data_IF_199600944252
#
_entry.id   IF_199600944252
#
_cell.length_a   1.000
_cell.length_b   1.000
_cell.length_c   1.000
_cell.angle_alpha   90.00
_cell.angle_beta   90.00
_cell.angle_gamma   90.00
#
_symmetry.space_group_name_H-M   'P 1'
#
loop_
_entity.id
_entity.type
_entity.pdbx_description
1 polymer ?
#
# COMPACT_ATOMS: atom_id res chain seq x y z
N UNK A 1 -32.46 -26.85 9.94
CA UNK A 1 -31.80 -25.60 9.33
C UNK A 1 -30.08 -26.15 9.23
N UNK A 2 -29.38 -26.54 7.89
CA UNK A 2 -28.31 -26.67 8.05
C UNK A 2 -27.24 -25.04 8.50
N UNK A 3 -26.68 -25.14 9.96
CA UNK A 3 -25.39 -24.86 10.03
C UNK A 3 -24.42 -25.11 8.87
N UNK A 4 -24.18 -23.71 7.71
CA UNK A 4 -23.42 -23.88 6.46
C UNK A 4 -22.55 -23.41 7.53
N UNK A 5 -21.15 -23.89 7.92
CA UNK A 5 -19.72 -23.51 8.02
C UNK A 5 -19.67 -22.79 6.99
N UNK A 6 -19.28 -21.09 6.97
CA UNK A 6 -19.02 -20.61 5.88
C UNK A 6 -17.60 -20.56 6.34
N UNK A 7 -16.29 -20.56 5.34
CA UNK A 7 -15.62 -20.89 4.75
C UNK A 7 -14.72 -19.52 3.96
N UNK A 8 -14.43 -18.61 4.61
CA UNK A 8 -13.16 -17.09 4.16
C UNK A 8 -12.07 -17.74 4.61
N UNK A 9 -11.37 -17.11 3.12
CA UNK A 9 -10.18 -17.04 3.04
C UNK A 9 -9.89 -15.94 2.42
N UNK A 10 -8.83 -15.31 3.07
CA UNK A 10 -7.92 -13.84 2.71
C UNK A 10 -6.65 -14.24 1.81
N UNK A 11 -7.09 -13.25 1.07
CA UNK A 11 -5.35 -13.14 0.18
C UNK A 11 -4.90 -12.52 0.47
N UNK A 12 -3.55 -11.84 0.76
CA UNK A 12 -2.72 -10.68 0.89
C UNK A 12 -1.59 -10.89 -0.14
N UNK A 13 -1.21 -9.47 -0.52
CA UNK A 13 -0.24 -8.99 -1.18
C UNK A 13 -1.34 -9.36 -3.02
N UNK A 14 -2.09 -9.00 -3.17
CA UNK A 14 -3.00 -9.77 -4.47
C UNK A 14 -2.47 -8.56 -5.38
N UNK A 15 -1.44 -8.82 -6.44
CA UNK A 15 -0.76 -7.55 -7.42
C UNK A 15 0.10 -6.51 -6.53
N UNK A 16 0.53 -7.01 -4.92
CA UNK A 16 2.23 -6.29 -4.56
C UNK A 16 2.90 -7.16 -4.46
N UNK A 17 4.14 -6.75 -4.14
CA UNK A 17 5.42 -7.48 -4.06
C UNK A 17 5.75 -8.56 -4.66
N UNK A 18 5.12 -8.10 -6.09
CA UNK A 18 5.59 -8.97 -7.64
C UNK A 18 6.91 -8.85 -7.86
N UNK A 19 7.54 -9.81 -8.21
CA UNK A 19 8.85 -9.68 -8.85
C UNK A 19 9.04 -9.30 -10.66
N UNK A 20 7.47 -9.51 -10.79
CA UNK A 20 7.39 -9.55 -12.20
C UNK A 20 6.31 -8.30 -12.62
N UNK A 21 6.18 -8.21 -13.76
CA UNK A 21 5.50 -6.94 -14.34
C UNK A 21 3.89 -7.00 -14.27
N UNK A 22 3.52 -8.40 -14.06
CA UNK A 22 1.88 -8.59 -13.48
C UNK A 22 1.32 -7.97 -12.82
N UNK A 23 2.25 -7.26 -11.59
CA UNK A 23 2.30 -6.57 -10.46
C UNK A 23 2.67 -5.23 -9.96
N UNK A 24 2.32 -4.93 -8.72
CA UNK A 24 3.41 -4.00 -8.57
C UNK A 24 4.40 -4.33 -7.60
N UNK A 25 5.71 -4.04 -7.43
CA UNK A 25 6.91 -4.39 -6.66
C UNK A 25 6.92 -4.24 -5.54
N UNK A 26 6.01 -2.65 -5.12
CA UNK A 26 6.01 -2.28 -4.14
C UNK A 26 5.14 -2.97 -2.83
N UNK A 27 5.16 -3.15 -1.49
CA UNK A 27 3.77 -3.10 -0.62
C UNK A 27 2.82 -2.18 -0.63
N UNK A 28 1.82 -2.50 -0.78
CA UNK A 28 0.50 -1.34 -0.26
C UNK A 28 0.42 -0.97 1.36
N UNK A 29 1.45 -1.85 2.66
CA UNK A 29 1.28 -1.28 3.41
C UNK A 29 0.24 -1.99 4.42
N UNK A 30 -0.86 -0.56 4.42
CA UNK A 30 -2.03 -1.31 5.09
C UNK A 30 -2.78 -2.77 4.93
N UNK A 31 -2.76 -3.23 4.02
CA UNK A 31 -3.38 -4.39 3.93
C UNK A 31 -3.50 -5.82 4.83
N UNK A 32 -2.17 -5.61 5.48
CA UNK A 32 -2.34 -6.27 6.81
C UNK A 32 -3.26 -6.17 8.12
N UNK A 33 -3.29 -5.09 8.33
CA UNK A 33 -3.83 -4.25 9.28
C UNK A 33 -5.32 -4.52 8.83
N UNK A 34 -6.03 -3.98 7.92
CA UNK A 34 -7.28 -4.13 7.45
C UNK A 34 -7.54 -5.87 7.54
N UNK A 35 -6.67 -6.15 6.67
CA UNK A 35 -7.13 -7.84 6.95
C UNK A 35 -7.22 -8.12 8.37
N UNK A 36 -6.58 -8.41 9.20
CA UNK A 36 -6.81 -8.26 10.55
C UNK A 36 -7.98 -8.54 10.95
N UNK A 37 -8.16 -6.83 10.60
CA UNK A 37 -10.00 -5.77 11.52
C UNK A 37 -10.82 -6.96 10.71
N UNK A 38 -11.03 -6.89 9.42
CA UNK A 38 -12.14 -7.75 8.37
C UNK A 38 -12.37 -9.54 9.22
N UNK A 39 -11.13 -9.66 9.24
CA UNK A 39 -11.11 -11.49 9.83
C UNK A 39 -11.38 -11.51 11.49
N UNK A 40 -11.31 -10.57 11.77
CA UNK A 40 -11.52 -10.14 13.74
C UNK A 40 -13.33 -10.11 13.38
N UNK A 41 -13.47 -9.36 12.61
CA UNK A 41 -15.03 -8.79 12.48
C UNK A 41 -15.89 -9.78 12.35
N UNK A 42 -15.69 -10.94 10.98
CA UNK A 42 -16.09 -12.49 10.37
C UNK A 42 -16.43 -13.14 11.67
N UNK A 43 -14.66 -13.10 12.68
CA UNK A 43 -15.26 -13.73 13.66
C UNK A 43 -15.88 -13.65 15.19
N UNK A 44 -16.11 -12.33 15.21
CA UNK A 44 -16.96 -11.62 16.27
C UNK A 44 -18.23 -11.78 15.92
N UNK A 45 -18.71 -11.81 14.97
CA UNK A 45 -20.33 -11.30 14.39
C UNK A 45 -20.55 -13.22 14.12
N UNK A 46 -19.48 -13.83 13.54
CA UNK A 46 -20.12 -15.27 12.85
C UNK A 46 -18.74 -16.34 13.85
N UNK A 47 -19.06 -16.51 14.81
CA UNK A 47 -17.83 -17.60 15.50
C UNK A 47 -17.47 -18.60 15.00
N UNK A 48 -18.96 -19.81 14.03
CA UNK A 48 -18.62 -20.56 13.67
C UNK A 48 -17.96 -20.39 12.42
N UNK A 49 -17.99 -19.49 11.47
CA UNK A 49 -16.93 -19.43 10.24
C UNK A 49 -15.48 -19.66 10.41
N UNK A 50 -15.24 -20.31 9.67
CA UNK A 50 -13.77 -20.48 9.56
C UNK A 50 -12.82 -19.69 8.57
N UNK A 51 -11.89 -19.24 8.99
CA UNK A 51 -11.35 -17.70 8.66
C UNK A 51 -9.70 -18.09 8.53
N UNK A 52 -9.13 -18.25 7.19
CA UNK A 52 -7.96 -18.41 7.30
C UNK A 52 -7.52 -16.91 6.35
N UNK A 53 -6.11 -16.79 6.47
CA UNK A 53 -5.28 -15.71 5.74
C UNK A 53 -3.88 -16.03 5.38
N UNK A 54 -4.11 -16.19 4.26
CA UNK A 54 -2.78 -16.38 3.28
C UNK A 54 -1.93 -15.23 3.32
N UNK A 55 -1.00 -15.31 3.46
CA UNK A 55 0.35 -14.33 3.95
C UNK A 55 1.77 -14.41 3.60
N UNK A 56 2.56 -13.65 3.01
CA UNK A 56 3.98 -13.92 2.81
C UNK A 56 5.24 -13.36 4.01
N UNK A 57 4.66 -11.94 4.27
CA UNK A 57 5.17 -11.89 5.63
C UNK A 57 3.77 -11.16 6.08
N UNK A 58 3.53 -10.77 7.79
CA UNK A 58 2.72 -9.87 8.08
C UNK A 58 3.53 -8.33 8.55
N UNK A 59 2.84 -7.47 8.15
CA UNK A 59 3.57 -6.08 8.83
C UNK A 59 2.77 -5.10 9.31
N UNK A 60 3.23 -4.59 10.24
CA UNK A 60 2.52 -3.95 11.16
C UNK A 60 3.05 -2.83 11.52
N UNK A 61 3.27 -2.07 10.49
CA UNK A 61 4.25 -0.68 10.79
C UNK A 61 3.61 0.23 11.75
N UNK A 62 3.30 0.49 13.05
CA UNK A 62 2.53 1.57 13.61
C UNK A 62 2.87 0.92 15.30
N UNK A 63 2.16 1.86 16.27
CA UNK A 63 2.32 1.46 17.55
C UNK A 63 0.89 0.96 18.02
N UNK A 64 1.33 -0.43 18.76
CA UNK A 64 0.09 -1.53 18.81
C UNK A 64 -0.41 -2.51 17.82
N UNK A 65 0.16 -2.37 16.70
CA UNK A 65 -0.27 -2.80 15.68
C UNK A 65 0.37 -4.37 15.59
N UNK A 66 0.92 -4.65 15.89
CA UNK A 66 1.49 -5.95 16.18
C UNK A 66 0.68 -6.65 17.14
N UNK A 67 0.74 -6.22 18.41
CA UNK A 67 -0.35 -6.50 19.16
C UNK A 67 -1.96 -7.02 18.82
N UNK A 68 -2.44 -5.86 17.90
CA UNK A 68 -3.33 -6.24 17.10
C UNK A 68 -3.90 -7.51 16.37
N UNK A 69 -2.79 -7.53 15.45
CA UNK A 69 -2.24 -8.66 15.09
C UNK A 69 -2.39 -9.73 15.65
N UNK A 70 -1.69 -10.11 16.93
CA UNK A 70 -1.93 -11.17 17.93
C UNK A 70 -3.21 -11.50 18.42
N UNK A 71 -3.89 -10.27 18.48
CA UNK A 71 -5.35 -10.88 19.15
C UNK A 71 -6.58 -11.51 17.86
N UNK A 72 -6.05 -10.93 16.50
CA UNK A 72 -6.56 -11.99 15.39
C UNK A 72 -6.65 -13.15 15.85
N UNK A 73 -5.32 -13.36 16.34
CA UNK A 73 -4.77 -15.11 16.25
C UNK A 73 -5.37 -15.96 17.72
N UNK A 74 -5.05 -15.24 18.65
CA UNK A 74 -4.79 -15.38 19.53
C UNK A 74 -6.53 -15.62 20.60
N UNK A 75 -6.98 -14.46 19.90
CA UNK A 75 -8.65 -14.39 20.63
C UNK A 75 -9.54 -14.49 19.56
N UNK A 76 -9.24 -14.72 18.33
CA UNK A 76 -10.55 -14.19 17.79
C UNK A 76 -10.18 -15.32 16.45
N UNK A 77 -9.35 -16.84 17.00
CA UNK A 77 -8.67 -17.60 16.43
C UNK A 77 -9.12 -17.70 14.64
N UNK A 78 -8.25 -16.84 14.29
CA UNK A 78 -8.23 -16.78 13.03
C UNK A 78 -6.36 -17.35 12.37
N UNK A 79 -6.95 -18.19 11.35
CA UNK A 79 -5.55 -18.83 10.89
C UNK A 79 -4.91 -17.87 10.24
N UNK A 80 -3.21 -18.08 10.40
CA UNK A 80 -2.58 -17.50 9.30
C UNK A 80 -1.81 -18.46 8.59
N UNK A 81 -1.80 -18.82 7.00
CA UNK A 81 -0.77 -19.67 6.54
C UNK A 81 0.09 -19.01 5.84
N UNK A 82 1.30 -19.02 5.93
CA UNK A 82 2.78 -18.17 5.51
C UNK A 82 2.75 -19.22 3.82
N UNK A 83 2.10 -18.59 2.89
CA UNK A 83 1.93 -19.39 1.62
C UNK A 83 1.56 -18.56 0.93
N UNK A 84 1.46 -19.26 -0.28
CA UNK A 84 0.95 -18.30 -1.54
C UNK A 84 -0.09 -18.59 -2.69
N UNK A 85 -1.20 -18.04 -2.81
CA UNK A 85 -1.95 -18.98 -3.38
C UNK A 85 -1.73 -18.59 -4.77
N UNK A 86 -1.77 -20.11 -5.79
CA UNK A 86 -1.60 -20.00 -7.06
C UNK A 86 -2.60 -19.53 -7.92
N UNK A 87 -3.62 -20.14 -7.20
CA UNK A 87 -5.12 -20.28 -8.10
C UNK A 87 -6.44 -20.47 -7.48
N UNK A 88 -7.46 -19.75 -7.50
CA UNK A 88 -8.80 -19.90 -7.28
C UNK A 88 -9.82 -20.60 -8.52
N UNK A 89 -10.46 -21.53 -8.17
CA UNK A 89 -11.22 -22.10 -9.33
C UNK A 89 -12.83 -22.05 -9.01
N UNK A 90 -13.68 -21.61 -9.59
CA UNK A 90 -15.11 -22.19 -9.38
C UNK A 90 -15.27 -23.52 -9.51
N UNK A 91 -15.96 -23.90 -8.81
CA UNK A 91 -16.54 -25.48 -8.57
C UNK A 91 -17.97 -25.43 -9.00
N UNK A 92 -18.21 -26.58 -9.41
CA UNK A 92 -19.90 -26.88 -9.85
C UNK A 92 -20.92 -26.76 -8.91
N UNK A 93 -20.45 -26.30 -7.67
CA UNK A 93 -21.13 -26.40 -6.56
C UNK A 93 -21.51 -24.93 -6.03
N UNK A 94 -20.95 -24.21 -6.56
CA UNK A 94 -20.89 -22.55 -6.51
C UNK A 94 -20.01 -22.33 -5.19
N UNK A 95 -18.77 -23.41 -5.06
CA UNK A 95 -17.72 -23.46 -3.85
C UNK A 95 -16.63 -22.62 -4.66
N UNK A 96 -16.25 -21.82 -4.02
CA UNK A 96 -14.34 -21.24 -4.32
C UNK A 96 -13.33 -23.05 -4.23
N UNK A 97 -12.35 -23.60 -5.01
CA UNK A 97 -11.38 -24.36 -4.79
C UNK A 97 -10.03 -23.39 -4.31
N UNK A 98 -9.40 -22.89 -3.30
CA UNK A 98 -8.31 -22.23 -3.55
C UNK A 98 -7.11 -23.12 -3.17
N UNK A 99 -6.08 -23.03 -4.40
CA UNK A 99 -4.75 -24.17 -4.31
C UNK A 99 -3.93 -22.99 -3.91
N UNK A 100 -2.91 -23.31 -3.16
CA UNK A 100 -2.07 -22.98 -2.22
C UNK A 100 -1.07 -23.72 -2.07
N UNK A 101 0.32 -22.64 -1.58
CA UNK A 101 1.21 -23.87 -1.11
C UNK A 101 1.76 -23.36 0.09
N UNK A 102 2.03 -24.10 1.12
CA UNK A 102 2.42 -23.86 2.55
C UNK A 102 4.00 -23.91 2.52
N UNK A 103 4.70 -22.12 2.99
CA UNK A 103 5.83 -22.34 2.65
C UNK A 103 6.33 -22.63 4.30
N UNK A 104 5.93 -23.40 5.16
CA UNK A 104 6.16 -23.60 6.37
C UNK A 104 6.72 -25.42 6.35
N UNK A 105 5.65 -25.81 5.98
CA UNK A 105 5.16 -27.69 5.79
C UNK A 105 5.86 -28.07 4.65
N UNK A 106 5.91 -26.52 3.21
CA UNK A 106 6.17 -27.16 2.19
C UNK A 106 5.60 -28.31 1.30
N UNK A 107 3.99 -28.35 1.68
CA UNK A 107 3.10 -28.58 1.38
C UNK A 107 2.30 -27.92 0.20
N UNK A 108 1.50 -28.72 -0.47
CA UNK A 108 0.44 -28.22 -1.85
C UNK A 108 -0.87 -28.13 -0.69
N UNK A 109 -1.70 -27.14 -0.90
CA UNK A 109 -2.60 -26.79 0.17
C UNK A 109 -4.07 -26.98 -0.96
N UNK A 110 -5.21 -27.64 -0.55
CA UNK A 110 -6.38 -27.79 -1.42
C UNK A 110 -7.10 -26.97 -0.33
N UNK A 111 -8.08 -26.18 -0.93
CA UNK A 111 -9.10 -25.56 0.45
C UNK A 111 -10.25 -25.30 -0.37
N UNK A 112 -11.65 -25.88 0.12
CA UNK A 112 -13.11 -25.43 -0.06
C UNK A 112 -12.93 -23.92 0.46
N UNK A 113 -13.36 -22.64 -0.21
CA UNK A 113 -13.95 -21.19 0.18
C UNK A 113 -15.46 -21.14 -0.17
N UNK A 114 -16.30 -20.49 0.68
CA UNK A 114 -17.52 -19.84 -0.18
C UNK A 114 -17.09 -18.36 -0.24
N UNK A 115 -16.34 -17.78 0.40
CA UNK A 115 -15.78 -16.59 -0.02
C UNK A 115 -14.30 -16.25 0.24
N UNK A 116 -13.97 -16.00 -1.28
CA UNK A 116 -12.24 -14.79 -1.27
C UNK A 116 -12.44 -13.76 -1.16
N UNK A 117 -11.63 -13.23 -0.09
CA UNK A 117 -11.13 -11.45 -0.03
C UNK A 117 -9.92 -11.28 -0.66
N UNK A 118 -10.19 -10.35 -1.01
CA UNK A 118 -8.73 -10.19 -2.01
C UNK A 118 -8.59 -8.61 -1.12
N UNK A 119 -6.97 -9.23 -0.50
CA UNK A 119 -6.12 -7.47 -0.02
C UNK A 119 -5.56 -6.99 -1.61
N UNK A 120 -6.13 -6.38 -1.98
CA UNK A 120 -6.10 -5.99 -3.34
C UNK A 120 -4.60 -4.73 -3.40
N UNK A 121 -3.88 -4.50 -4.30
CA UNK A 121 -2.63 -3.53 -4.26
C UNK A 121 -3.26 -2.20 -4.73
N UNK A 122 -2.45 -1.19 -3.79
CA UNK A 122 -3.01 0.22 -3.53
C UNK A 122 -1.94 1.12 -4.87
N UNK A 123 -2.97 1.34 -5.91
CA UNK A 123 -2.32 1.78 -7.58
C UNK A 123 -2.08 3.68 -6.84
N UNK A 124 -1.63 4.56 -8.05
CA UNK A 124 -1.49 5.55 -8.14
C UNK A 124 -2.97 5.83 -8.87
N UNK A 125 -3.61 7.17 -9.03
CA UNK A 125 -4.42 7.81 -9.56
C UNK A 125 -4.30 7.64 -11.19
N UNK A 126 -4.86 7.23 -12.31
CA UNK A 126 -4.51 7.64 -13.51
C UNK A 126 -3.90 8.52 -13.98
N UNK A 127 -4.35 9.59 -13.18
CA UNK A 127 -3.96 11.18 -13.88
C UNK A 127 -2.87 11.60 -12.96
N UNK A 128 -2.51 11.44 -12.25
CA UNK A 128 -1.36 11.08 -11.98
C UNK A 128 -0.25 12.03 -12.63
N UNK A 129 -0.06 11.12 -13.63
CA UNK A 129 0.91 12.21 -14.53
C UNK A 129 0.20 13.34 -15.19
N UNK A 130 -0.79 13.26 -15.70
CA UNK A 130 -1.41 15.01 -16.12
C UNK A 130 -1.20 15.77 -15.18
N UNK A 131 -1.22 15.47 -13.76
CA UNK A 131 -1.58 16.40 -12.86
C UNK A 131 0.11 16.66 -12.66
N UNK A 132 1.02 16.02 -12.22
CA UNK A 132 2.16 16.14 -12.26
C UNK A 132 2.85 17.21 -13.13
N UNK A 133 2.51 16.67 -14.60
CA UNK A 133 2.85 17.35 -15.71
C UNK A 133 2.70 19.02 -15.52
N UNK A 134 0.75 19.49 -15.13
CA UNK A 134 0.56 20.75 -14.71
C UNK A 134 1.38 21.35 -13.68
N UNK A 135 1.32 20.72 -12.77
CA UNK A 135 2.21 21.06 -11.83
C UNK A 135 3.73 21.39 -11.83
N UNK A 136 4.39 20.55 -12.99
CA UNK A 136 6.29 20.53 -12.58
C UNK A 136 6.24 19.85 -11.65
N UNK A 137 5.41 18.48 -11.34
CA UNK A 137 5.94 18.00 -10.26
C UNK A 137 6.48 16.72 -10.79
N UNK A 138 7.70 16.05 -9.88
CA UNK A 138 8.17 14.85 -10.30
C UNK A 138 7.42 13.68 -9.71
N UNK A 139 7.26 12.36 -10.65
CA UNK A 139 6.65 10.90 -10.31
C UNK A 139 7.85 10.13 -9.88
N UNK A 140 8.18 8.92 -9.48
CA UNK A 140 8.77 8.24 -9.15
C UNK A 140 8.25 7.13 -10.20
N UNK A 141 9.18 5.50 -10.33
CA UNK A 141 8.76 4.66 -10.92
C UNK A 141 7.40 4.02 -11.35
N UNK A 142 6.64 4.15 -9.71
CA UNK A 142 5.52 3.47 -9.48
C UNK A 142 4.52 4.71 -9.75
N UNK A 143 4.59 5.60 -10.20
CA UNK A 143 4.10 7.13 -10.83
C UNK A 143 3.10 7.49 -9.24
N UNK A 144 4.38 7.06 -8.17
CA UNK A 144 3.81 8.67 -7.11
C UNK A 144 4.53 9.58 -7.28
N UNK A 145 3.49 10.88 -6.59
CA UNK A 145 4.63 12.16 -6.53
C UNK A 145 5.79 12.03 -5.60
N UNK A 146 6.64 12.61 -5.83
CA UNK A 146 8.13 12.56 -5.11
C UNK A 146 8.61 13.47 -4.01
N UNK A 147 8.76 13.34 -3.41
CA UNK A 147 9.26 14.58 -2.23
C UNK A 147 11.03 15.04 -2.52
N UNK A 148 10.90 16.21 -2.26
CA UNK A 148 12.20 17.08 -2.44
C UNK A 148 13.46 16.16 -1.60
N UNK A 149 13.08 15.73 -0.74
CA UNK A 149 14.15 14.99 0.40
C UNK A 149 13.29 13.96 1.49
N UNK A 150 13.32 12.96 1.65
CA UNK A 150 12.70 11.68 2.19
C UNK A 150 12.54 12.45 3.80
N UNK A 151 13.59 12.49 3.99
CA UNK A 151 13.95 13.12 5.38
C UNK A 151 13.61 14.59 5.67
N UNK A 152 14.72 15.34 5.40
CA UNK A 152 14.49 16.60 5.88
C UNK A 152 13.11 18.14 5.17
N UNK A 153 12.66 16.98 3.81
CA UNK A 153 11.54 17.86 2.84
C UNK A 153 10.44 16.64 2.64
N UNK A 154 9.96 15.84 3.88
CA UNK A 154 9.16 14.83 3.64
C UNK A 154 7.49 15.14 2.61
N UNK A 155 7.34 16.36 2.72
CA UNK A 155 5.78 17.05 2.04
C UNK A 155 5.95 17.76 1.26
N UNK A 156 7.14 18.46 1.03
CA UNK A 156 7.49 19.30 -0.34
C UNK A 156 7.55 18.57 -1.17
N UNK A 157 6.95 18.99 -2.36
CA UNK A 157 7.69 18.35 -3.84
C UNK A 157 9.44 19.16 -4.26
N UNK A 158 10.51 18.44 -4.99
CA UNK A 158 11.08 19.79 -5.70
C UNK A 158 10.31 20.87 -6.08
N UNK A 159 9.09 20.82 -7.02
CA UNK A 159 8.52 22.07 -7.26
C UNK A 159 8.48 22.77 -6.42
N UNK A 160 8.62 24.36 -6.08
CA UNK A 160 8.08 25.10 -4.62
C UNK A 160 6.73 25.51 -4.95
N UNK A 161 6.44 25.38 -3.64
CA UNK A 161 4.79 25.72 -3.43
C UNK A 161 3.94 24.89 -3.78
N UNK A 162 4.50 23.52 -4.23
CA UNK A 162 3.90 22.06 -4.40
C UNK A 162 4.18 21.46 -3.06
N UNK A 163 3.27 21.18 -2.49
CA UNK A 163 3.45 20.28 -1.18
C UNK A 163 2.21 18.69 -1.34
N UNK A 164 2.76 17.52 -0.72
CA UNK A 164 2.39 16.45 -0.76
C UNK A 164 1.73 15.79 0.25
N UNK A 165 -0.06 15.61 0.60
CA UNK A 165 -0.48 14.20 1.56
C UNK A 165 -0.83 13.34 1.06
N UNK A 166 -0.88 12.64 1.70
CA UNK A 166 -1.52 10.77 1.86
C UNK A 166 -0.89 10.32 0.50
N UNK A 167 -1.94 9.55 0.23
CA UNK A 167 -1.62 8.12 -0.66
C UNK A 167 -0.86 8.73 -2.07
N UNK A 168 -0.91 10.40 -2.43
CA UNK A 168 -0.16 10.47 -3.56
C UNK A 168 1.01 10.32 -3.71
N UNK A 169 1.85 10.23 -2.46
CA UNK A 169 3.38 9.73 -2.16
C UNK A 169 3.76 8.57 -2.37
N UNK A 170 2.66 7.70 -1.86
CA UNK A 170 3.17 6.32 -1.31
C UNK A 170 1.63 6.05 -0.35
N UNK A 171 1.88 4.63 -0.84
CA UNK A 171 0.73 3.60 -0.11
C UNK A 171 0.42 4.21 2.20
N UNK A 172 -0.23 4.66 2.30
CA UNK A 172 -0.39 5.30 3.87
C UNK A 172 -1.25 4.89 4.94
N UNK A 173 -1.37 4.63 5.73
CA UNK A 173 -2.49 4.63 6.92
C UNK A 173 -3.25 5.61 6.85
N UNK A 174 -4.17 6.01 7.20
CA UNK A 174 -5.20 6.86 7.62
C UNK A 174 -4.52 7.89 9.35
N UNK A 175 -3.75 7.42 9.46
CA UNK A 175 -3.15 8.28 11.09
C UNK A 175 -1.20 8.82 10.34
N UNK A 176 -1.01 8.29 9.52
CA UNK A 176 -0.14 8.51 8.88
C UNK A 176 -0.34 9.62 7.77
N UNK A 177 -1.57 9.75 7.23
CA UNK A 177 -2.30 10.64 6.11
C UNK A 177 -2.26 12.06 6.80
N UNK A 178 -3.26 11.56 8.20
CA UNK A 178 -3.82 12.92 8.68
C UNK A 178 -2.46 13.16 9.59
N UNK A 179 -1.03 12.86 10.17
CA UNK A 179 0.18 13.51 10.04
C UNK A 179 0.87 14.25 8.79
N UNK A 180 0.75 13.55 7.96
CA UNK A 180 1.47 14.64 6.93
C UNK A 180 0.37 15.67 6.48
N UNK A 181 -0.99 15.30 6.40
CA UNK A 181 -1.67 16.71 5.96
C UNK A 181 -1.56 18.24 6.87
N UNK A 182 -1.77 17.65 8.43
CA UNK A 182 -0.84 18.21 9.11
C UNK A 182 0.57 19.37 9.17
N UNK A 183 1.80 18.21 8.77
CA UNK A 183 2.84 19.03 8.07
C UNK A 183 2.89 19.53 6.80
N UNK A 184 1.96 19.14 6.17
CA UNK A 184 2.10 20.03 4.96
C UNK A 184 1.08 21.06 4.93
N UNK A 185 0.09 21.50 5.58
CA UNK A 185 -0.81 22.38 6.28
C UNK A 185 0.02 23.67 7.23
N UNK A 186 1.00 23.46 8.00
CA UNK A 186 2.21 23.43 8.25
C UNK A 186 3.15 24.37 7.66
N UNK A 187 3.55 23.82 6.91
CA UNK A 187 4.70 24.21 5.45
C UNK A 187 3.74 24.90 4.63
N UNK A 188 2.39 25.01 4.28
CA UNK A 188 1.75 26.29 3.39
C UNK A 188 1.58 27.12 4.95
N UNK A 189 1.20 27.32 5.66
CA UNK A 189 0.74 28.40 6.70
C UNK A 189 2.06 29.43 6.87
N UNK A 190 3.24 28.26 6.96
CA UNK A 190 4.92 29.26 6.85
C UNK A 190 5.64 29.77 5.36
N UNK A 191 4.72 29.61 4.67
CA UNK A 191 5.07 30.26 3.51
C UNK A 191 3.91 31.43 3.00
N UNK A 192 2.52 31.43 3.07
CA UNK A 192 1.69 32.51 3.10
C UNK A 192 1.83 33.23 4.51
N UNK A 193 2.86 33.22 5.54
CA UNK A 193 2.64 34.38 6.63
C UNK A 193 3.69 35.28 6.10
N UNK A 194 4.93 35.08 5.19
CA UNK A 194 5.88 35.49 4.75
C UNK A 194 5.28 36.89 3.95
N UNK A 195 5.41 38.05 4.48
CA UNK A 195 5.37 39.42 3.44
C UNK A 195 6.11 39.18 1.66
N UNK A 196 7.65 38.35 1.71
CA UNK A 196 8.21 38.51 0.84
C UNK A 196 8.81 36.99 0.57
N UNK A 197 8.55 35.91 -0.61
CA UNK A 197 9.10 35.32 -0.27
C UNK A 197 10.47 35.40 -1.15
N UNK A 198 11.63 34.88 -0.64
CA UNK A 198 12.93 34.77 -1.35
C UNK A 198 13.17 33.61 -1.70
N UNK A 199 13.69 34.21 -2.76
CA UNK A 199 14.37 32.96 -3.74
C UNK A 199 15.59 32.37 -3.16
N UNK A 200 15.82 31.04 -3.94
CA UNK A 200 17.37 30.29 -3.59
C UNK A 200 18.11 30.70 -4.34
N UNK A 201 19.59 31.96 -4.11
CA UNK A 201 19.88 32.42 -4.61
C UNK A 201 21.22 31.92 -5.23
N UNK A 202 21.10 30.28 -4.80
CA UNK A 202 21.99 29.30 -5.87
C UNK A 202 21.02 28.22 -6.62
N UNK A 203 20.80 29.12 -7.92
CA UNK A 203 20.45 28.33 -8.84
C UNK A 203 21.08 28.33 -10.23
N UNK A 204 20.85 26.99 -10.60
CA UNK A 204 22.20 26.15 -12.03
C UNK A 204 21.24 27.24 -12.93
N UNK A 205 22.12 27.62 -13.80
CA UNK A 205 21.85 28.45 -14.92
C UNK A 205 22.55 27.68 -16.07
N UNK A 206 21.85 27.35 -17.03
CA UNK A 206 22.01 26.43 -18.28
C UNK A 206 22.62 27.74 -19.14
N UNK A 207 23.47 28.03 -19.45
CA UNK A 207 24.27 28.60 -20.64
C UNK A 207 24.08 28.16 -21.82
N UNK A 208 23.24 28.62 -22.99
CA UNK A 208 23.25 27.83 -23.91
C UNK A 208 24.39 27.87 -25.31
N UNK A 209 24.98 28.84 -24.50
CA UNK A 209 26.00 28.65 -25.83
C UNK A 209 27.54 28.25 -25.25
N UNK A 210 27.46 27.48 -24.20
CA UNK A 210 28.59 26.58 -23.75
C UNK A 210 27.86 25.60 -23.94
N UNK A 211 26.91 24.71 -23.90
CA UNK A 211 26.20 23.34 -24.52
C UNK A 211 26.44 23.16 -25.98
N UNK A 212 26.49 23.94 -26.49
CA UNK A 212 26.39 23.83 -28.26
C UNK A 212 27.69 23.29 -28.64
N UNK A 213 28.99 23.91 -27.47
CA UNK A 213 30.17 23.30 -27.84
C UNK A 213 30.50 21.77 -27.02
N UNK A 214 30.00 21.08 -25.93
CA UNK A 214 30.00 19.60 -25.65
C UNK A 214 29.31 18.76 -26.40
N UNK A 215 30.35 18.63 -27.56
CA UNK A 215 30.20 17.04 -28.23
C UNK A 215 30.49 16.36 -27.38
N UNK A 216 29.76 15.50 -26.33
CA UNK A 216 29.95 14.29 -25.88
C UNK A 216 30.60 13.02 -26.55
N UNK A 217 31.92 12.50 -26.02
CA UNK A 217 32.94 11.44 -26.71
C UNK A 217 32.02 10.23 -27.11
#
# INVERSE_FOLDING_TARGET
QRQMCIRDRFIQCVGSRCADTRGKSYCSKICCMYTAKQAMLVRDHYPDVNVHVFYIDVRTPGKNFDEFYRRAVEEFDVDYIKGQVGKVVPQENGQLLVQASDLLDNKQILMEADMVVLAAAIEPNPDVRKIATMLTASIDTNNFLTEAHAKLRPVESPTAGVFLSGVCQGPKDIPETVAQAGAAAVKVVGLLAKDKLTTNPCTAESNPVSYTHLTLP
#
